data_IF_574291676653
#
_entry.id   IF_574291676653
#
_cell.length_a   1.000
_cell.length_b   1.000
_cell.length_c   1.000
_cell.angle_alpha   90.00
_cell.angle_beta   90.00
_cell.angle_gamma   90.00
#
_symmetry.space_group_name_H-M   'P 1'
#
loop_
_entity.id
_entity.type
_entity.pdbx_description
1 polymer ?
#
# COMPACT_ATOMS: atom_id res chain seq x y z
N UNK A 1 -5.03 -20.51 -16.70
CA UNK A 1 -5.61 -18.98 -17.29
C UNK A 1 -3.83 -18.12 -17.59
N UNK A 2 -3.70 -17.31 -18.53
CA UNK A 2 -2.60 -16.22 -18.62
C UNK A 2 -2.69 -15.53 -17.44
N UNK A 3 -1.86 -15.58 -16.90
CA UNK A 3 -1.52 -14.61 -15.28
C UNK A 3 -1.54 -13.09 -16.06
N UNK A 4 -1.86 -12.08 -15.86
CA UNK A 4 -1.68 -11.04 -16.08
C UNK A 4 -0.27 -9.69 -15.61
N UNK A 5 -0.35 -9.69 -16.90
CA UNK A 5 1.13 -9.32 -17.42
C UNK A 5 1.14 -7.52 -16.67
N UNK A 6 2.11 -7.42 -15.77
CA UNK A 6 2.03 -5.85 -15.61
C UNK A 6 3.61 -5.31 -15.78
N UNK A 7 3.63 -3.94 -16.87
CA UNK A 7 4.94 -3.69 -17.46
C UNK A 7 4.89 -1.68 -16.35
N UNK A 8 6.34 -2.02 -15.54
CA UNK A 8 7.07 -1.04 -15.05
C UNK A 8 7.72 -0.42 -15.32
N UNK A 9 8.16 1.07 -15.08
CA UNK A 9 9.63 1.88 -15.33
C UNK A 9 10.70 1.73 -14.34
N UNK A 10 11.59 1.02 -14.24
CA UNK A 10 12.41 1.30 -12.88
C UNK A 10 13.93 2.00 -13.63
N UNK A 11 13.71 2.95 -12.99
CA UNK A 11 15.13 3.55 -12.90
C UNK A 11 15.72 3.82 -14.71
N UNK A 12 14.60 4.20 -15.27
CA UNK A 12 14.96 4.14 -16.81
C UNK A 12 14.65 2.96 -17.97
N UNK A 13 14.65 1.69 -16.95
CA UNK A 13 14.53 0.55 -17.75
C UNK A 13 12.87 -0.20 -17.37
N UNK A 14 12.27 -0.58 -18.20
CA UNK A 14 11.51 -1.60 -18.41
C UNK A 14 11.52 -2.74 -17.71
N UNK A 15 10.67 -3.29 -16.85
CA UNK A 15 10.28 -4.28 -16.33
C UNK A 15 9.25 -5.11 -16.52
N UNK A 16 8.85 -6.56 -17.05
CA UNK A 16 6.96 -7.08 -17.05
C UNK A 16 7.20 -7.69 -16.07
N UNK A 17 6.00 -8.01 -15.25
CA UNK A 17 5.99 -8.89 -13.86
C UNK A 17 5.08 -9.78 -14.10
N UNK A 18 4.99 -11.02 -14.08
CA UNK A 18 3.44 -11.75 -13.99
C UNK A 18 2.88 -11.59 -12.45
N UNK A 19 1.55 -10.90 -12.26
CA UNK A 19 0.69 -10.77 -11.24
C UNK A 19 0.39 -12.16 -10.47
N UNK A 20 0.69 -11.61 -9.31
CA UNK A 20 -0.09 -13.11 -8.66
C UNK A 20 -1.24 -13.16 -8.39
N UNK A 21 -1.70 -14.71 -8.48
CA UNK A 21 -2.92 -14.98 -8.66
C UNK A 21 -4.43 -14.31 -8.15
N UNK A 22 -4.05 -13.97 -6.47
CA UNK A 22 -4.50 -13.46 -5.47
C UNK A 22 -4.33 -11.14 -5.48
N UNK A 23 -4.16 -10.54 -6.78
CA UNK A 23 -3.85 -9.16 -6.67
C UNK A 23 -4.93 -8.68 -7.33
N UNK A 24 -5.59 -7.84 -6.62
CA UNK A 24 -7.30 -7.31 -6.80
C UNK A 24 -7.43 -6.43 -7.92
N UNK A 25 -5.85 -5.91 -7.84
CA UNK A 25 -5.62 -4.46 -9.09
C UNK A 25 -4.13 -4.27 -8.68
N UNK A 26 -3.76 -5.33 -10.05
CA UNK A 26 -2.05 -5.45 -10.18
C UNK A 26 -1.25 -3.95 -10.81
N UNK A 27 -2.12 -3.25 -11.61
CA UNK A 27 -1.49 -2.15 -12.11
C UNK A 27 -1.61 -0.77 -11.20
N UNK A 28 -2.36 -0.69 -10.04
CA UNK A 28 -2.26 0.54 -8.55
C UNK A 28 -0.95 -0.16 -7.73
N UNK A 29 -0.65 -1.75 -7.85
CA UNK A 29 0.30 -2.19 -6.75
C UNK A 29 1.64 -1.40 -7.45
N UNK A 30 1.62 -1.80 -9.24
CA UNK A 30 2.73 -1.59 -9.21
C UNK A 30 3.37 0.46 -9.17
N UNK A 31 1.71 0.79 -9.95
CA UNK A 31 1.35 2.63 -9.57
C UNK A 31 2.23 3.37 -8.73
N UNK A 32 1.83 2.21 -7.37
CA UNK A 32 2.49 2.64 -5.77
C UNK A 32 3.85 2.55 -5.84
N UNK A 33 4.47 1.04 -6.09
CA UNK A 33 5.87 0.79 -6.31
C UNK A 33 6.81 2.31 -7.00
N UNK A 34 5.90 2.47 -8.90
CA UNK A 34 6.49 3.59 -9.04
C UNK A 34 6.83 5.23 -8.62
N UNK A 35 5.62 5.06 -8.23
CA UNK A 35 5.25 6.34 -7.40
C UNK A 35 6.29 7.10 -6.16
N UNK A 36 6.48 5.54 -5.51
CA UNK A 36 7.46 5.81 -4.39
C UNK A 36 8.91 5.55 -4.95
N UNK A 37 9.45 5.18 -5.75
CA UNK A 37 10.67 5.15 -6.23
C UNK A 37 11.04 6.70 -6.68
N UNK A 38 9.62 6.93 -7.64
CA UNK A 38 10.13 8.59 -8.08
C UNK A 38 10.09 9.62 -6.69
N UNK A 39 9.65 9.34 -5.79
CA UNK A 39 9.79 10.38 -4.37
C UNK A 39 11.15 10.03 -3.56
N UNK A 40 11.66 9.04 -4.00
CA UNK A 40 13.49 8.62 -3.41
C UNK A 40 14.13 9.13 -4.78
N UNK A 41 14.06 9.08 -5.81
CA UNK A 41 15.05 9.56 -6.81
C UNK A 41 15.00 11.25 -6.85
N UNK A 42 13.51 11.65 -6.51
CA UNK A 42 13.33 12.91 -6.54
C UNK A 42 14.56 13.60 -5.41
N UNK A 43 14.29 13.27 -3.93
CA UNK A 43 15.29 13.76 -3.16
C UNK A 43 16.41 13.06 -3.26
N UNK A 44 16.84 11.97 -3.71
CA UNK A 44 18.23 11.81 -4.15
C UNK A 44 19.38 12.62 -5.07
N UNK A 45 20.66 12.52 -5.18
CA UNK A 45 21.56 13.20 -6.05
C UNK A 45 21.50 12.47 -7.36
N UNK A 46 21.62 13.31 -8.82
CA UNK A 46 21.23 12.24 -9.88
C UNK A 46 22.34 10.86 -9.92
N UNK A 47 23.57 11.44 -9.69
CA UNK A 47 25.08 10.24 -9.43
C UNK A 47 25.08 8.97 -8.70
N UNK A 48 24.01 9.42 -7.53
CA UNK A 48 23.76 8.22 -6.71
C UNK A 48 22.98 7.41 -6.86
N UNK A 49 21.97 7.81 -8.12
CA UNK A 49 20.51 7.05 -8.22
C UNK A 49 21.38 5.12 -9.03
N UNK A 50 22.01 5.65 -9.78
CA UNK A 50 22.85 4.32 -10.86
C UNK A 50 23.42 3.63 -10.11
N UNK A 51 24.32 3.70 -8.96
CA UNK A 51 24.80 2.85 -8.07
C UNK A 51 24.03 2.85 -6.52
N UNK A 52 22.80 2.88 -6.93
CA UNK A 52 22.49 2.26 -5.49
C UNK A 52 20.49 1.67 -5.63
N UNK A 53 20.33 1.35 -6.87
CA UNK A 53 19.35 0.71 -7.24
C UNK A 53 18.27 0.00 -5.91
N UNK A 54 19.09 -1.21 -5.49
CA UNK A 54 18.97 -1.79 -4.93
C UNK A 54 18.73 -1.18 -3.46
N UNK A 55 18.98 -0.46 -2.94
CA UNK A 55 18.81 0.22 -1.54
C UNK A 55 17.98 0.87 -2.05
N UNK A 56 17.39 1.65 -2.97
CA UNK A 56 16.34 2.66 -2.94
C UNK A 56 15.22 1.63 -3.53
N UNK A 57 14.79 0.30 -3.95
CA UNK A 57 13.90 -0.16 -4.02
C UNK A 57 13.71 -0.70 -2.64
N UNK A 58 14.89 -1.06 -1.66
CA UNK A 58 14.26 -1.66 -0.12
C UNK A 58 13.74 -0.22 0.53
N UNK A 59 14.47 0.69 0.01
CA UNK A 59 13.67 1.49 0.99
C UNK A 59 12.17 2.48 0.10
N UNK A 60 11.74 1.75 -0.94
CA UNK A 60 10.87 2.61 -1.36
C UNK A 60 9.73 0.99 -0.93
N UNK A 61 9.74 0.12 -0.99
CA UNK A 61 9.08 -1.14 -0.20
C UNK A 61 9.64 -0.99 1.53
N UNK A 62 10.20 -0.49 2.19
CA UNK A 62 9.77 -0.45 3.42
C UNK A 62 8.80 1.32 4.08
N UNK A 63 8.58 2.18 2.91
CA UNK A 63 7.78 3.21 2.95
C UNK A 63 6.62 2.89 2.65
N UNK A 64 6.47 1.50 1.34
CA UNK A 64 5.23 1.14 1.27
C UNK A 64 4.51 0.13 2.22
N UNK A 65 5.39 -0.56 3.04
CA UNK A 65 5.16 -1.71 3.99
C UNK A 65 4.74 -0.42 5.27
N UNK A 66 5.15 0.47 5.86
CA UNK A 66 5.00 1.50 7.22
C UNK A 66 3.54 1.85 6.91
N UNK A 67 3.44 2.41 5.29
CA UNK A 67 2.15 3.21 5.24
C UNK A 67 1.09 2.26 5.14
N UNK A 68 1.26 0.94 4.79
CA UNK A 68 0.44 -0.14 4.72
C UNK A 68 -0.09 -0.09 6.30
N UNK A 69 0.97 -0.57 7.25
CA UNK A 69 0.74 -0.68 8.57
C UNK A 69 0.02 0.15 9.12
N UNK A 70 0.14 1.16 8.73
CA UNK A 70 -0.29 2.85 9.68
C UNK A 70 -1.89 2.94 9.05
N UNK A 71 -2.64 2.35 7.98
CA UNK A 71 -3.47 2.15 7.31
C UNK A 71 -4.92 0.74 7.59
N UNK A 72 -3.85 -0.33 8.17
CA UNK A 72 -4.17 -1.02 8.88
C UNK A 72 -4.60 -0.71 10.06
N UNK A 73 -3.83 -0.20 10.85
CA UNK A 73 -3.92 0.78 12.35
C UNK A 73 -4.90 1.60 12.32
N UNK A 74 -5.29 2.07 11.51
CA UNK A 74 -6.53 3.47 11.46
C UNK A 74 -7.74 2.54 11.17
N UNK A 75 -7.53 1.82 10.28
CA UNK A 75 -9.09 0.45 9.55
C UNK A 75 -9.02 -0.35 11.00
N UNK A 76 -8.53 -0.60 11.76
CA UNK A 76 -8.59 -1.42 12.97
C UNK A 76 -9.43 -0.98 13.94
N UNK A 77 -8.87 0.45 13.89
CA UNK A 77 -9.24 1.78 14.65
C UNK A 77 -10.74 2.02 14.83
N UNK A 78 -10.76 2.44 13.69
CA UNK A 78 -12.46 3.05 12.97
C UNK A 78 -13.54 1.46 13.19
N UNK A 79 -13.00 0.69 12.82
CA UNK A 79 -13.96 -0.72 13.32
C UNK A 79 -14.28 -1.07 14.23
N UNK A 80 -13.66 -1.14 15.41
CA UNK A 80 -13.42 -0.74 17.29
C UNK A 80 -14.80 0.58 17.22
N UNK A 81 -14.07 1.83 16.84
CA UNK A 81 -14.93 2.46 17.10
C UNK A 81 -16.12 2.60 17.01
N UNK A 82 -16.62 1.73 15.73
CA UNK A 82 -17.72 1.95 15.10
C UNK A 82 -18.53 0.87 15.67
N UNK A 83 -18.03 -0.68 16.56
CA UNK A 83 -18.61 -1.47 16.70
C UNK A 83 -19.31 -1.01 18.65
N UNK A 84 -17.99 -0.05 18.67
CA UNK A 84 -18.47 0.23 20.33
C UNK A 84 -19.45 1.55 20.40
N UNK A 85 -19.81 2.12 19.20
CA UNK A 85 -20.74 2.96 19.22
C UNK A 85 -21.95 2.15 18.91
N UNK A 86 -22.04 1.26 18.17
CA UNK A 86 -23.25 0.55 17.57
C UNK A 86 -23.65 -0.66 18.74
N UNK A 87 -22.88 -0.69 19.62
CA UNK A 87 -23.52 -1.92 20.82
C UNK A 87 -23.69 -0.88 21.77
N UNK A 88 -23.08 0.08 22.23
CA UNK A 88 -23.94 1.49 22.89
C UNK A 88 -25.34 1.50 22.92
N UNK A 89 -25.72 1.94 21.24
CA UNK A 89 -26.94 2.22 20.50
C UNK A 89 -27.95 1.21 21.05
N UNK A 90 -27.63 0.04 20.54
CA UNK A 90 -28.32 -1.37 20.87
C UNK A 90 -28.54 -1.23 22.37
N UNK A 91 -27.62 -1.20 23.43
CA UNK A 91 -27.87 -1.36 24.84
C UNK A 91 -28.95 0.04 24.84
N UNK A 92 -29.20 1.37 24.44
CA UNK A 92 -29.77 2.15 24.86
C UNK A 92 -31.54 1.92 24.29
N UNK A 93 -31.22 1.20 23.35
CA UNK A 93 -32.67 1.12 22.88
C UNK A 93 -33.54 -0.11 23.29
N UNK A 94 -32.49 -0.96 23.92
CA UNK A 94 -33.15 -2.40 24.87
C UNK A 94 -33.72 -1.99 25.88
N UNK A 95 -32.53 -0.90 26.56
CA UNK A 95 -33.18 -0.25 28.17
C UNK A 95 -34.49 0.58 27.61
N UNK A 96 -34.90 1.03 26.44
CA UNK A 96 -36.26 1.65 26.40
C UNK A 96 -37.80 0.69 26.03
N UNK A 97 -37.10 -0.31 25.89
CA UNK A 97 -38.10 -1.71 25.29
C UNK A 97 -38.72 -2.55 27.05
N UNK A 98 -37.43 -2.28 28.27
CA UNK A 98 -38.24 -2.70 29.31
C UNK A 98 -38.89 -1.65 29.93
#
# INVERSE_FOLDING_TARGET
>A
MLGEHITIELFGKSYTFEADENVVDACEVARVLEKEIDAIVKTGNEPFVNKKSFAMLTQAALNIANEFIGLRNVHNKFLKEVLTRSQSLIRAMDARLQ
#
